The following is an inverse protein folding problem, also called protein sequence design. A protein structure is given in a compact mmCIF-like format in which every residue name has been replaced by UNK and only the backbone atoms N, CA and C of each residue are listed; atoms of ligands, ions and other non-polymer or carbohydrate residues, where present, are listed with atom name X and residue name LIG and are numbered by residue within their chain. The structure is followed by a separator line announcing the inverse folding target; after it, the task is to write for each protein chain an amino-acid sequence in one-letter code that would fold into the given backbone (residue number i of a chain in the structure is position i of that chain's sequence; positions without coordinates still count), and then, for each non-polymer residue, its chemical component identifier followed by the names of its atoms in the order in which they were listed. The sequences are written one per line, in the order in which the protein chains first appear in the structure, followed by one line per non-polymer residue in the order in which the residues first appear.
data_IF_193282655351
#
_entry.id   IF_193282655351
#
_cell.length_a   1.000
_cell.length_b   1.000
_cell.length_c   1.000
_cell.angle_alpha   90.00
_cell.angle_beta   90.00
_cell.angle_gamma   90.00
#
_symmetry.space_group_name_H-M   'P 1'
#
loop_
_entity.id
_entity.type
_entity.pdbx_description
1 polymer ?
#
# COMPACT_ATOMS: atom_id res chain seq x y z
N UNK A 1 -13.68 -7.43 -25.91
CA UNK A 1 -12.86 -7.52 -25.06
C UNK A 1 -12.01 -5.94 -24.51
N UNK A 2 -12.65 -6.35 -23.25
CA UNK A 2 -12.02 -4.70 -22.51
C UNK A 2 -11.11 -4.52 -21.87
N UNK A 3 -9.28 -5.50 -22.00
CA UNK A 3 -8.39 -5.61 -21.42
C UNK A 3 -7.55 -5.27 -22.87
N UNK A 4 -6.58 -4.33 -22.92
CA UNK A 4 -5.75 -4.97 -24.36
C UNK A 4 -4.58 -5.51 -24.04
N UNK A 5 -4.18 -6.20 -24.75
CA UNK A 5 -2.76 -7.19 -24.49
C UNK A 5 -1.27 -5.73 -24.21
N UNK A 6 -0.49 -6.36 -23.78
CA UNK A 6 0.69 -5.30 -23.44
C UNK A 6 1.52 -5.13 -24.93
N UNK A 7 1.41 -6.65 -25.57
CA UNK A 7 2.09 -6.41 -27.12
C UNK A 7 1.75 -5.77 -28.28
N UNK A 8 0.12 -5.38 -27.65
CA UNK A 8 -0.46 -4.17 -28.62
C UNK A 8 -0.41 -2.96 -28.35
N UNK A 9 0.25 -2.57 -27.27
CA UNK A 9 0.34 -1.05 -26.44
C UNK A 9 1.19 -0.34 -27.14
N UNK A 10 1.50 0.74 -27.32
CA UNK A 10 2.64 1.85 -28.20
C UNK A 10 3.74 1.22 -27.60
N UNK A 11 4.68 1.48 -28.17
CA UNK A 11 5.99 1.21 -27.89
C UNK A 11 6.88 2.19 -26.74
N UNK A 12 6.08 3.45 -26.63
CA UNK A 12 6.99 4.51 -25.81
C UNK A 12 6.14 3.73 -24.16
N UNK A 13 4.68 3.17 -24.19
CA UNK A 13 4.25 2.33 -23.01
C UNK A 13 5.19 1.26 -22.79
N UNK A 14 5.41 0.52 -23.89
CA UNK A 14 6.19 -0.40 -23.39
C UNK A 14 7.84 -0.29 -22.72
N UNK A 15 8.01 1.31 -23.01
CA UNK A 15 9.56 1.25 -22.49
C UNK A 15 9.77 1.96 -21.09
N UNK A 16 7.88 2.13 -20.40
CA UNK A 16 7.58 2.83 -19.43
C UNK A 16 8.54 2.04 -17.96
N UNK A 17 9.25 2.59 -17.03
CA UNK A 17 9.83 1.84 -15.91
C UNK A 17 8.80 1.65 -15.26
N UNK A 18 7.77 2.64 -14.67
CA UNK A 18 6.87 2.43 -13.92
C UNK A 18 5.25 1.91 -14.69
N UNK A 19 4.72 1.41 -13.85
CA UNK A 19 3.28 1.18 -14.70
C UNK A 19 2.18 0.89 -13.09
N UNK A 20 1.19 1.36 -13.25
CA UNK A 20 -0.28 1.73 -12.60
C UNK A 20 -1.80 0.82 -13.05
N UNK A 21 -2.11 0.03 -12.79
CA UNK A 21 -3.08 -0.18 -13.00
C UNK A 21 -4.28 -0.93 -11.47
N UNK A 22 -5.49 -0.26 -12.10
CA UNK A 22 -6.76 -0.84 -11.25
C UNK A 22 -7.38 -2.06 -11.75
N UNK A 23 -7.85 -2.65 -10.94
CA UNK A 23 -8.13 -3.76 -10.61
C UNK A 23 -9.29 -4.18 -9.91
N UNK A 24 -10.17 -5.28 -10.46
CA UNK A 24 -11.24 -5.85 -9.47
C UNK A 24 -10.37 -6.66 -8.01
N UNK A 25 -10.53 -6.64 -7.08
CA UNK A 25 -9.50 -7.81 -6.16
C UNK A 25 -9.86 -9.16 -6.75
N UNK A 26 -10.86 -9.52 -6.73
CA UNK A 26 -11.38 -10.96 -7.12
C UNK A 26 -11.44 -11.30 -8.79
N UNK A 27 -10.87 -10.50 -9.70
CA UNK A 27 -10.83 -11.21 -10.96
C UNK A 27 -9.30 -10.02 -11.50
N UNK A 28 -8.42 -10.43 -11.24
CA UNK A 28 -7.08 -9.85 -11.37
C UNK A 28 -6.67 -9.97 -12.85
N UNK A 29 -6.37 -8.85 -13.80
CA UNK A 29 -5.96 -9.86 -14.95
C UNK A 29 -4.53 -10.09 -14.84
N UNK A 30 -4.11 -11.36 -14.39
CA UNK A 30 -2.87 -11.83 -14.20
C UNK A 30 -1.91 -12.13 -14.83
N UNK A 31 -1.98 -12.37 -16.15
CA UNK A 31 -1.41 -12.28 -17.51
C UNK A 31 -0.93 -11.26 -17.80
N UNK A 32 -1.95 -9.92 -17.56
CA UNK A 32 -1.32 -8.51 -17.73
C UNK A 32 -0.43 -8.31 -16.90
N UNK A 33 -0.60 -8.11 -15.23
CA UNK A 33 0.34 -7.80 -14.40
C UNK A 33 1.89 -8.34 -14.22
N UNK A 34 1.50 -9.48 -14.54
CA UNK A 34 2.45 -10.26 -15.11
C UNK A 34 3.84 -9.39 -16.07
N UNK A 35 2.94 -9.20 -16.91
CA UNK A 35 3.41 -8.55 -18.05
C UNK A 35 4.15 -7.00 -17.70
N UNK A 36 3.15 -6.35 -16.98
CA UNK A 36 3.59 -5.19 -16.69
C UNK A 36 4.91 -4.92 -15.80
N UNK A 37 4.75 -5.90 -14.70
CA UNK A 37 5.79 -5.65 -13.84
C UNK A 37 7.06 -6.48 -14.29
N UNK A 38 7.39 -7.49 -15.29
CA UNK A 38 8.32 -7.78 -15.85
C UNK A 38 8.90 -6.33 -16.88
N UNK A 39 8.11 -5.82 -17.33
CA UNK A 39 8.79 -4.85 -18.32
C UNK A 39 9.16 -3.59 -17.41
N UNK A 40 8.34 -3.12 -16.69
CA UNK A 40 8.92 -2.51 -15.33
C UNK A 40 10.56 -2.49 -14.97
N UNK A 41 10.54 -3.72 -14.09
CA UNK A 41 11.55 -4.55 -13.45
C UNK A 41 12.77 -4.31 -14.44
N UNK A 42 12.64 -4.91 -16.24
CA UNK A 42 13.81 -4.69 -17.25
C UNK A 42 14.24 -3.17 -17.59
N UNK A 43 12.85 -2.74 -16.66
CA UNK A 43 13.68 -0.22 -16.83
C UNK A 43 13.64 -0.31 -15.70
N UNK A 44 13.58 -1.05 -14.58
CA UNK A 44 14.50 -0.56 -13.02
C UNK A 44 13.55 0.24 -12.61
N UNK A 45 12.06 -0.08 -13.03
CA UNK A 45 10.98 0.44 -11.99
C UNK A 45 9.82 -0.42 -11.45
N UNK A 46 8.78 0.11 -11.36
CA UNK A 46 7.85 -0.91 -10.69
C UNK A 46 6.42 -1.02 -10.94
N UNK A 47 5.38 -1.92 -10.58
CA UNK A 47 4.37 -1.77 -10.78
C UNK A 47 3.36 -1.64 -9.51
N UNK A 48 2.64 -0.66 -9.61
CA UNK A 48 1.58 -0.22 -8.54
C UNK A 48 0.23 -0.69 -9.06
N UNK A 49 -0.47 -1.82 -7.99
CA UNK A 49 -2.07 -1.93 -8.13
C UNK A 49 -2.83 -1.51 -7.18
N UNK A 50 -3.78 -0.92 -7.40
CA UNK A 50 -5.00 -0.67 -6.98
C UNK A 50 -6.39 -1.35 -7.56
N UNK A 51 -7.30 -1.87 -6.22
CA UNK A 51 -8.52 -2.38 -6.12
C UNK A 51 -9.06 -1.01 -6.69
N UNK A 52 -10.24 -0.51 -7.74
CA UNK A 52 -11.05 0.11 -7.92
C UNK A 52 -12.40 -0.02 -7.12
N UNK A 53 -12.71 -1.17 -6.00
CA UNK A 53 -13.82 -1.84 -5.67
C UNK A 53 -13.37 -2.34 -5.18
N UNK A 54 -14.31 -3.04 -3.71
CA UNK A 54 -14.49 -3.61 -2.77
C UNK A 54 -14.45 -5.05 -2.95
N UNK A 55 -14.45 -5.94 -2.78
CA UNK A 55 -14.68 -7.50 -3.14
C UNK A 55 -15.73 -8.01 -2.67
N UNK A 56 -16.86 -8.40 -4.02
CA UNK A 56 -17.95 -8.72 -2.73
C UNK A 56 -18.53 -9.58 -2.42
N UNK A 57 -17.18 -10.50 -2.09
CA UNK A 57 -17.13 -11.97 -1.02
C UNK A 57 -15.41 -11.62 -0.84
N UNK A 58 -15.48 -12.19 0.71
CA UNK A 58 -14.02 -12.37 1.05
C UNK A 58 -12.93 -13.46 0.00
N UNK A 59 -12.27 -12.69 -0.40
CA UNK A 59 -11.51 -13.51 -1.18
C UNK A 59 -10.37 -14.44 -0.17
N UNK A 60 -10.37 -15.86 -0.84
CA UNK A 60 -9.34 -16.72 -0.16
C UNK A 60 -7.92 -16.49 -0.19
N UNK A 61 -6.74 -16.73 0.91
CA UNK A 61 -5.75 -16.72 1.04
C UNK A 61 -5.13 -16.68 0.12
N UNK A 62 -5.54 -17.98 -0.74
CA UNK A 62 -4.26 -18.32 -1.83
C UNK A 62 -4.43 -16.96 -2.82
N UNK A 63 -6.03 -16.42 -3.28
CA UNK A 63 -5.76 -15.64 -4.26
C UNK A 63 -5.21 -14.11 -4.14
N UNK A 64 -5.67 -13.93 -3.03
CA UNK A 64 -5.03 -12.61 -2.10
C UNK A 64 -3.39 -13.02 -2.11
N UNK A 65 -2.35 -13.87 -1.83
CA UNK A 65 -1.21 -14.54 -1.97
C UNK A 65 -0.90 -14.28 -3.38
N UNK A 66 -2.12 -14.85 -4.56
CA UNK A 66 -1.88 -14.71 -6.09
C UNK A 66 -1.56 -13.65 -6.38
N UNK A 67 -2.35 -12.56 -6.11
CA UNK A 67 -2.86 -11.62 -6.62
C UNK A 67 -1.44 -10.27 -6.12
N UNK A 68 -0.95 -10.38 -4.66
CA UNK A 68 0.12 -9.82 -4.24
C UNK A 68 1.19 -10.04 -4.69
N UNK A 69 1.48 -11.60 -5.50
CA UNK A 69 2.54 -11.97 -5.98
C UNK A 69 3.26 -10.92 -7.63
N UNK A 70 2.14 -10.48 -7.62
CA UNK A 70 2.11 -9.87 -9.53
C UNK A 70 2.22 -8.29 -9.50
N UNK A 71 2.51 -7.84 -8.28
CA UNK A 71 3.03 -6.68 -7.76
C UNK A 71 3.97 -6.18 -7.27
N UNK A 72 4.61 -5.02 -7.19
CA UNK A 72 5.73 -4.56 -6.68
C UNK A 72 5.09 -3.29 -5.16
N UNK A 73 3.98 -2.51 -5.50
CA UNK A 73 2.73 -1.96 -4.33
C UNK A 73 1.53 -2.35 -5.01
N UNK A 74 0.68 -2.45 -3.34
CA UNK A 74 -0.33 -2.53 -3.57
C UNK A 74 -1.12 -1.69 -2.76
N UNK A 75 -1.87 -0.81 -3.89
CA UNK A 75 -2.54 0.47 -2.55
C UNK A 75 -4.01 0.21 -2.51
N UNK A 76 -4.69 -0.20 -1.91
CA UNK A 76 -6.36 -0.65 -1.18
C UNK A 76 -6.60 0.41 -0.50
N UNK A 77 -7.74 1.49 -0.57
CA UNK A 77 -8.83 2.28 0.49
C UNK A 77 -8.92 1.17 1.33
N UNK A 78 -9.37 1.66 2.76
CA UNK A 78 -9.42 0.94 4.24
C UNK A 78 -10.87 0.12 3.59
N UNK A 79 -12.14 0.46 2.78
CA UNK A 79 -12.71 -0.28 2.34
C UNK A 79 -12.48 -1.39 1.54
N UNK A 80 -12.11 -1.32 0.62
CA UNK A 80 -11.29 -2.55 -0.18
C UNK A 80 -10.47 -3.33 0.44
N UNK A 81 -9.34 -3.02 1.32
CA UNK A 81 -8.74 -4.13 2.13
C UNK A 81 -9.45 -4.56 3.25
N UNK A 82 -10.51 -4.06 3.79
CA UNK A 82 -11.21 -4.55 4.77
C UNK A 82 -11.91 -5.78 4.17
N UNK A 83 -12.56 -5.54 2.75
CA UNK A 83 -13.42 -6.66 2.06
C UNK A 83 -12.61 -7.99 1.24
N UNK A 84 -11.11 -7.60 1.47
CA UNK A 84 -9.65 -8.51 1.20
C UNK A 84 -9.41 -9.89 2.31
N UNK A 85 -9.18 -8.66 3.59
CA UNK A 85 -8.66 -9.27 4.54
C UNK A 85 -9.31 -9.06 5.90
N UNK A 86 -10.64 -8.84 5.27
CA UNK A 86 -11.53 -9.19 6.82
C UNK A 86 -11.25 -7.73 7.97
N UNK A 87 -12.33 -7.45 9.22
CA UNK A 87 -12.29 -5.62 9.60
C UNK A 87 -11.49 -5.67 10.03
N UNK A 88 -10.91 -4.54 10.64
CA UNK A 88 -9.46 -3.84 11.41
C UNK A 88 -9.32 -2.51 11.24
N UNK A 89 -8.24 -1.83 11.60
CA UNK A 89 -8.00 -0.78 11.39
C UNK A 89 -6.67 -0.40 10.00
N UNK A 90 -6.22 0.25 9.77
CA UNK A 90 -5.18 0.13 8.74
C UNK A 90 -3.81 -0.15 8.95
N UNK A 91 -3.22 -0.19 9.98
CA UNK A 91 -2.28 -0.88 10.68
C UNK A 91 -2.37 -2.75 10.18
N UNK A 92 -3.66 -3.33 10.81
CA UNK A 92 -3.55 -4.50 11.23
C UNK A 92 -3.85 -4.81 9.41
N UNK A 93 -4.85 -4.04 8.51
CA UNK A 93 -4.88 -3.93 7.07
C UNK A 93 -3.60 -4.45 6.53
N UNK A 94 -2.97 -3.38 6.57
CA UNK A 94 -1.51 -3.43 5.75
C UNK A 94 -0.82 -4.57 6.24
N UNK A 95 -0.44 -5.12 7.34
CA UNK A 95 0.05 -5.90 8.13
C UNK A 95 -0.32 -7.55 7.51
N UNK A 96 -1.87 -7.70 7.86
CA UNK A 96 -1.98 -9.01 7.12
C UNK A 96 -1.83 -8.96 5.50
N UNK A 97 -2.47 -8.19 4.68
CA UNK A 97 -1.21 -7.59 3.20
C UNK A 97 -0.24 -8.20 3.45
N UNK A 98 0.70 -7.50 3.83
CA UNK A 98 1.69 -8.02 3.86
C UNK A 98 2.45 -9.37 3.86
N UNK A 99 1.78 -9.92 5.26
CA UNK A 99 1.90 -11.11 5.68
C UNK A 99 1.72 -12.53 4.32
N UNK A 100 0.45 -12.17 3.75
CA UNK A 100 -0.14 -13.29 3.01
C UNK A 100 0.65 -12.84 2.02
N UNK A 101 1.42 -11.24 1.29
CA UNK A 101 2.35 -11.07 0.36
C UNK A 101 3.86 -12.46 0.08
N UNK A 102 3.74 -13.08 -0.87
CA UNK A 102 4.95 -13.94 -0.60
C UNK A 102 5.91 -13.62 -1.00
N UNK A 103 7.53 -13.84 -0.29
CA UNK A 103 8.95 -13.35 -1.41
C UNK A 103 9.00 -12.99 -2.70
N UNK A 104 9.36 -11.53 -2.95
CA UNK A 104 9.59 -10.89 -4.55
C UNK A 104 7.58 -10.91 -4.77
N UNK A 105 6.80 -10.55 -3.89
CA UNK A 105 5.80 -9.91 -4.06
C UNK A 105 5.18 -8.52 -3.63
N UNK A 106 4.53 -8.06 -3.43
CA UNK A 106 4.34 -7.03 -3.30
C UNK A 106 5.02 -6.58 -1.66
N UNK A 107 5.91 -5.75 -2.11
CA UNK A 107 6.87 -5.66 -0.76
C UNK A 107 6.60 -4.06 -0.23
N UNK A 108 5.66 -3.53 -0.42
CA UNK A 108 4.68 -1.75 -0.62
C UNK A 108 3.29 -2.26 -0.51
N UNK A 109 3.05 -1.95 1.09
CA UNK A 109 1.27 -2.30 0.60
C UNK A 109 1.00 -0.13 1.66
N UNK A 110 -0.06 0.07 0.52
CA UNK A 110 -0.02 1.46 1.18
C UNK A 110 -2.08 1.84 0.78
N UNK A 111 -2.05 1.42 2.04
CA UNK A 111 -3.48 1.79 2.74
C UNK A 111 -4.21 3.32 2.43
N UNK A 112 -5.12 3.62 1.36
CA UNK A 112 -5.52 4.98 1.87
C UNK A 112 -6.80 5.02 2.68
N UNK A 113 -6.31 6.38 3.67
CA UNK A 113 -7.32 6.36 4.73
C UNK A 113 -8.15 7.89 4.41
N UNK A 114 -8.25 8.12 3.53
CA UNK A 114 -9.17 9.00 3.11
C UNK A 114 -8.95 10.51 3.34
N UNK A 115 -9.50 11.29 4.69
CA UNK A 115 -9.46 12.31 5.06
C UNK A 115 -8.14 11.82 6.03
N UNK A 116 -7.83 11.12 6.59
CA UNK A 116 -6.79 10.51 7.18
C UNK A 116 -5.38 10.61 6.95
N UNK A 117 -5.13 10.36 5.49
CA UNK A 117 -3.83 10.19 5.09
C UNK A 117 -3.88 9.27 4.50
N UNK A 118 -2.62 8.62 4.32
CA UNK A 118 -2.01 7.38 3.92
C UNK A 118 -0.99 6.25 4.82
N UNK A 119 -1.46 5.16 5.34
CA UNK A 119 -0.80 3.88 5.99
C UNK A 119 0.44 3.45 4.77
N UNK A 120 1.71 3.72 5.12
CA UNK A 120 2.59 3.01 4.14
C UNK A 120 3.16 1.86 5.14
N UNK A 121 3.33 0.72 4.15
CA UNK A 121 3.58 -0.49 5.06
C UNK A 121 4.73 -0.93 4.14
N UNK A 122 5.83 -1.76 4.47
CA UNK A 122 6.96 -2.12 3.82
C UNK A 122 7.50 -3.53 4.51
N UNK A 123 7.79 -4.35 4.03
CA UNK A 123 8.84 -5.68 4.38
C UNK A 123 9.84 -5.81 4.46
N UNK A 124 10.31 -5.39 6.15
CA UNK A 124 11.92 -5.28 6.30
C UNK A 124 12.66 -6.50 5.83
N UNK A 125 13.33 -6.02 4.88
CA UNK A 125 14.82 -7.11 4.29
C UNK A 125 15.81 -7.46 5.78
N UNK A 126 15.83 -7.94 6.31
CA UNK A 126 17.54 -8.21 7.10
C UNK A 126 18.49 -8.33 5.83
N UNK A 127 18.92 -6.73 5.43
CA UNK A 127 20.09 -6.72 5.04
C UNK A 127 20.69 -6.19 6.10
N UNK A 128 21.57 -6.29 6.79
CA UNK A 128 22.40 -5.37 7.43
C UNK A 128 22.77 -4.08 7.27
N UNK A 129 22.61 -3.07 7.53
CA UNK A 129 23.04 -1.54 7.17
C UNK A 129 24.25 -1.47 7.35
N UNK A 130 24.74 -1.16 5.41
CA UNK A 130 26.07 -0.96 5.56
C UNK A 130 26.15 -0.03 6.59
N UNK A 131 27.06 0.05 7.12
CA UNK A 131 27.50 0.76 7.83
C UNK A 131 28.28 2.13 7.43
N UNK A 132 27.51 2.90 7.59
CA UNK A 132 27.73 4.07 6.74
C UNK A 132 26.91 4.70 5.74
N UNK A 133 25.44 4.03 5.47
CA UNK A 133 25.02 4.40 4.71
C UNK A 133 23.98 4.59 5.72
N UNK A 134 23.30 6.60 5.97
CA UNK A 134 21.89 6.91 6.32
C UNK A 134 20.88 6.83 5.20
N UNK A 135 19.64 6.14 4.81
CA UNK A 135 18.77 6.14 4.06
C UNK A 135 18.28 7.81 4.48
N UNK A 136 19.38 8.34 3.53
CA UNK A 136 18.48 9.95 3.29
C UNK A 136 17.22 9.85 2.30
N UNK A 137 15.77 9.83 3.88
CA UNK A 137 14.78 9.68 3.09
C UNK A 137 14.32 11.21 3.99
N UNK A 138 14.16 12.27 3.19
CA UNK A 138 13.89 13.46 3.68
C UNK A 138 12.52 13.47 4.56
N UNK A 139 11.84 13.08 5.39
CA UNK A 139 11.04 12.80 6.06
C UNK A 139 10.01 14.21 6.15
N UNK A 140 8.94 14.20 5.41
CA UNK A 140 8.02 15.49 5.14
C UNK A 140 7.11 15.42 6.48
N UNK A 141 7.07 16.35 6.98
CA UNK A 141 6.52 16.27 8.42
C UNK A 141 5.16 15.98 8.98
N UNK A 142 4.49 15.39 8.18
CA UNK A 142 3.43 14.89 8.75
C UNK A 142 3.25 14.20 10.39
N UNK A 143 2.69 14.74 11.09
CA UNK A 143 2.54 14.01 12.51
C UNK A 143 2.05 12.88 12.51
N UNK A 144 3.29 11.71 12.89
CA UNK A 144 2.91 10.30 13.13
C UNK A 144 1.44 10.00 13.56
N UNK A 145 1.44 8.85 12.92
CA UNK A 145 0.01 7.94 13.69
C UNK A 145 0.91 7.56 15.60
N UNK A 146 0.24 8.12 16.60
CA UNK A 146 0.43 7.67 17.71
C UNK A 146 1.33 6.62 18.27
N UNK A 147 2.39 7.09 18.46
CA UNK A 147 3.54 5.85 18.45
C UNK A 147 2.94 4.67 19.19
N UNK A 148 2.13 4.98 19.92
CA UNK A 148 1.40 4.04 21.25
C UNK A 148 0.71 2.67 19.94
N UNK A 149 0.06 3.22 18.56
CA UNK A 149 -0.96 2.83 18.01
C UNK A 149 0.28 1.52 16.88
N UNK A 150 1.70 2.05 16.62
CA UNK A 150 2.46 1.66 15.93
C UNK A 150 3.07 0.50 16.97
N UNK A 151 2.94 0.34 18.30
CA UNK A 151 3.86 -0.70 19.13
C UNK A 151 3.08 -1.94 19.85
N UNK A 152 2.15 -1.88 19.54
CA UNK A 152 1.16 -2.88 19.85
C UNK A 152 0.80 -3.97 18.87
N UNK A 153 1.83 -4.57 18.08
CA UNK A 153 1.49 -6.27 17.29
C UNK A 153 2.93 -6.86 17.66
N UNK A 154 3.18 -7.37 18.60
CA UNK A 154 4.31 -8.43 18.74
C UNK A 154 3.49 -9.78 18.44
N UNK A 155 2.76 -10.14 17.78
CA UNK A 155 2.56 -11.36 17.29
C UNK A 155 3.59 -12.01 17.72
N UNK A 156 3.80 -13.13 18.37
CA UNK A 156 3.07 -14.23 19.13
C UNK A 156 3.21 -15.35 17.88
N UNK A 157 4.51 -16.17 17.76
CA UNK A 157 5.06 -17.63 17.70
C UNK A 157 4.99 -17.68 16.17
N UNK A 158 5.72 -17.24 15.48
CA UNK A 158 6.57 -17.99 13.91
C UNK A 158 7.69 -18.14 13.88
N UNK A 159 8.25 -19.82 14.04
CA UNK A 159 9.67 -19.65 14.00
C UNK A 159 10.31 -19.49 12.65
N UNK A 160 11.24 -18.87 13.15
CA UNK A 160 12.35 -18.28 12.10
C UNK A 160 11.32 -17.15 11.45
N UNK A 161 11.57 -16.00 12.32
CA UNK A 161 11.26 -14.90 12.00
C UNK A 161 11.09 -13.73 10.66
N UNK A 162 10.75 -13.89 9.45
CA UNK A 162 10.81 -12.72 8.78
C UNK A 162 9.74 -11.21 9.63
N UNK A 163 10.81 -10.47 9.66
CA UNK A 163 9.97 -9.42 10.81
C UNK A 163 9.15 -8.17 9.86
N UNK A 164 8.00 -8.20 9.84
CA UNK A 164 7.32 -7.60 9.11
C UNK A 164 7.48 -6.01 9.96
N UNK A 165 8.18 -5.31 9.91
CA UNK A 165 8.12 -3.89 10.46
C UNK A 165 7.15 -2.67 9.47
N UNK A 166 6.20 -2.33 10.68
CA UNK A 166 5.64 -1.14 9.60
C UNK A 166 6.28 0.06 9.67
N UNK A 167 7.10 0.08 8.69
CA UNK A 167 8.36 1.28 8.83
C UNK A 167 7.65 2.44 8.67
N UNK A 168 6.63 2.83 8.30
CA UNK A 168 6.09 4.41 8.15
C UNK A 168 4.90 4.74 7.71
N UNK A 169 4.08 6.06 8.75
CA UNK A 169 2.83 5.77 8.53
C UNK A 169 2.42 7.40 8.41
N UNK A 170 2.47 7.76 7.33
CA UNK A 170 2.42 9.53 7.23
C UNK A 170 0.76 9.85 6.97
N UNK A 171 0.62 10.48 8.00
CA UNK A 171 -0.64 11.39 7.79
C UNK A 171 -0.57 12.80 6.93
N UNK A 172 -0.63 12.67 5.90
CA UNK A 172 -0.94 13.71 4.90
C UNK A 172 -2.02 14.80 5.18
N UNK A 173 -1.91 15.66 6.28
CA UNK A 173 -3.10 16.76 6.17
C UNK A 173 -3.25 17.91 4.97
N UNK A 174 -4.43 17.76 4.74
CA UNK A 174 -4.83 18.61 3.46
C UNK A 174 -4.20 20.16 4.42
N UNK A 175 -2.99 20.90 3.52
CA UNK A 175 -2.86 22.09 4.05
C UNK A 175 -4.10 23.32 3.62
N UNK A 176 -4.69 23.43 4.70
CA UNK A 176 -5.70 24.33 5.19
C UNK A 176 -7.33 23.84 5.25
N UNK A 177 -7.82 23.54 6.04
CA UNK A 177 -9.20 23.70 6.87
C UNK A 177 -8.40 24.81 7.60
N UNK A 178 -8.73 26.15 7.41
CA UNK A 178 -8.81 27.08 8.27
C UNK A 178 -9.90 26.78 9.55
N UNK A 179 -9.45 26.74 10.44
CA UNK A 179 -10.62 26.82 11.51
C UNK A 179 -11.62 27.91 11.79
N UNK A 180 -13.01 27.95 11.42
CA UNK A 180 -13.76 28.80 11.77
C UNK A 180 -14.23 28.27 13.61
N UNK A 181 -13.37 29.52 13.94
CA UNK A 181 -13.17 30.01 15.47
C UNK A 181 -14.57 30.14 15.80
N UNK A 182 -15.39 30.12 16.20
CA UNK A 182 -17.02 30.65 16.75
C UNK A 182 -16.26 31.96 17.56
N UNK A 183 -16.62 32.83 16.80
CA UNK A 183 -16.64 34.48 17.45
C UNK A 183 -18.01 34.67 18.18
N UNK A 184 -17.84 34.45 19.54
CA UNK A 184 -19.29 35.02 20.75
C UNK A 184 -19.13 36.55 19.87
N UNK A 185 -20.55 36.83 19.73
CA UNK A 185 -20.96 38.56 19.47
C UNK A 185 -21.68 38.77 21.09
N UNK A 186 -20.46 39.93 21.72
CA UNK A 186 -21.13 40.31 22.40
C UNK A 186 -21.60 41.42 22.58
N UNK A 187 -22.93 41.45 22.60
CA UNK A 187 -24.13 42.62 22.31
C UNK A 187 -23.85 43.32 23.37
N UNK A 188 -23.27 44.61 23.35
CA UNK A 188 -23.46 45.81 24.09
C UNK A 188 -24.77 46.86 23.98
N UNK A 189 -24.96 46.86 24.84
CA UNK A 189 -26.43 47.78 25.77
C UNK A 189 -25.61 49.07 26.04
#
# INVERSE_FOLDING_TARGET
MLRPKYDTMPPHFQRSCNYHLGIHPLHPPLLLMQQLRQAARANGGVLSIEPYTAAEEAARTEEVSLLLAHCDIFSPNEAEAESIVGPGRPVELAQRLLTLSPPGGADLIVVRCGPDGVLVARRRTSREPQQGQKPQLELWAGAPWHKDELTAVKAGGLEEEEEIEVVEAYRVRRAGAASERSGEFSGGG
#
